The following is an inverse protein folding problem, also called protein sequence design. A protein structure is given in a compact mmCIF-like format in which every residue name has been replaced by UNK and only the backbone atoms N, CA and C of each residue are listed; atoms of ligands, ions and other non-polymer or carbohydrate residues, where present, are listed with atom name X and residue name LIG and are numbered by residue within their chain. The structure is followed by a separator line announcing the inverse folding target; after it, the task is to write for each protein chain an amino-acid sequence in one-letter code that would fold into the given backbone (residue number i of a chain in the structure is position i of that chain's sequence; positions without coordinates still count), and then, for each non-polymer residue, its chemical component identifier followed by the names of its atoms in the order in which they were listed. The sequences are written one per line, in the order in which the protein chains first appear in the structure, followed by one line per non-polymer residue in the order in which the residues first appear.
data_IF_240443750498
#
_entry.id   IF_240443750498
#
_cell.length_a   1.000
_cell.length_b   1.000
_cell.length_c   1.000
_cell.angle_alpha   90.00
_cell.angle_beta   90.00
_cell.angle_gamma   90.00
#
_symmetry.space_group_name_H-M   'P 1'
#
loop_
_entity.id
_entity.type
_entity.pdbx_description
1 polymer ?
#
# COMPACT_ATOMS: atom_id res chain seq x y z
N UNK A 1 -20.83 30.55 6.90
CA UNK A 1 -21.55 31.44 8.16
C UNK A 1 -20.75 32.41 8.81
N UNK A 2 -19.65 32.39 7.71
CA UNK A 2 -18.67 33.74 8.43
C UNK A 2 -18.85 34.85 7.70
N UNK A 3 -19.59 34.47 6.37
CA UNK A 3 -20.21 35.69 5.43
C UNK A 3 -21.47 36.22 5.94
N UNK A 4 -22.13 35.32 6.72
CA UNK A 4 -23.45 36.04 7.17
C UNK A 4 -23.36 36.87 8.66
N UNK A 5 -22.39 36.08 9.38
CA UNK A 5 -21.89 36.75 10.42
C UNK A 5 -21.42 38.29 10.29
N UNK A 6 -20.57 38.25 8.73
CA UNK A 6 -20.26 39.29 8.61
C UNK A 6 -21.28 40.52 8.28
N UNK A 7 -22.63 39.97 8.11
CA UNK A 7 -23.43 40.75 7.49
C UNK A 7 -24.66 41.06 8.81
N UNK A 8 -24.18 40.66 10.38
CA UNK A 8 -24.53 41.28 10.90
C UNK A 8 -25.90 39.91 11.31
N UNK A 9 -25.70 38.76 10.39
CA UNK A 9 -26.74 37.89 11.04
C UNK A 9 -26.35 37.04 12.33
N UNK A 10 -27.74 36.82 12.97
CA UNK A 10 -27.70 35.75 13.93
C UNK A 10 -27.19 34.30 13.76
N UNK A 11 -26.02 34.21 13.86
CA UNK A 11 -25.48 33.15 13.20
C UNK A 11 -26.12 31.49 14.44
N UNK A 12 -25.95 31.71 15.51
CA UNK A 12 -26.70 30.43 16.54
C UNK A 12 -28.15 30.32 15.94
N UNK A 13 -28.91 31.40 15.41
CA UNK A 13 -30.78 31.53 15.15
C UNK A 13 -30.45 30.06 13.25
N UNK A 14 -29.35 30.49 12.74
CA UNK A 14 -28.43 29.86 11.73
C UNK A 14 -28.28 28.32 11.47
N UNK A 15 -27.65 28.09 12.95
CA UNK A 15 -26.99 26.76 13.35
C UNK A 15 -27.89 25.94 13.84
N UNK A 16 -28.92 26.44 14.21
CA UNK A 16 -30.13 25.93 15.17
C UNK A 16 -31.18 25.58 14.13
N UNK A 17 -31.43 26.35 13.31
CA UNK A 17 -32.12 25.99 11.98
C UNK A 17 -31.91 25.36 11.06
N UNK A 18 -30.55 24.80 10.87
CA UNK A 18 -30.21 24.59 10.05
C UNK A 18 -29.48 22.88 10.10
N UNK A 19 -29.54 22.50 11.48
CA UNK A 19 -28.68 21.86 12.24
C UNK A 19 -29.36 20.13 11.61
N UNK A 20 -30.41 20.10 11.36
CA UNK A 20 -31.28 18.83 10.75
C UNK A 20 -30.45 18.37 9.52
N UNK A 21 -29.54 19.23 8.69
CA UNK A 21 -29.33 19.17 7.64
C UNK A 21 -28.04 17.78 7.41
N UNK A 22 -27.52 18.23 8.84
CA UNK A 22 -25.83 17.23 9.33
C UNK A 22 -26.51 16.11 10.25
N UNK A 23 -27.81 16.00 10.18
CA UNK A 23 -28.00 14.20 10.89
C UNK A 23 -27.29 13.00 10.46
N UNK A 24 -26.64 12.28 10.68
CA UNK A 24 -26.25 11.13 10.74
C UNK A 24 -26.44 10.29 10.76
N UNK A 25 -26.28 8.39 10.79
CA UNK A 25 -26.24 7.27 11.79
C UNK A 25 -25.61 7.38 12.39
N UNK A 26 -25.27 6.95 13.29
CA UNK A 26 -24.49 6.36 14.42
C UNK A 26 -23.17 5.13 13.49
N UNK A 27 -21.50 5.59 14.05
CA UNK A 27 -20.96 4.57 13.40
C UNK A 27 -21.03 3.40 14.46
N UNK A 28 -20.99 3.44 15.72
CA UNK A 28 -21.24 1.73 16.73
C UNK A 28 -22.24 0.87 16.00
N UNK A 29 -22.31 -0.38 16.59
CA UNK A 29 -23.05 -1.17 15.45
C UNK A 29 -22.87 -1.26 14.27
N UNK A 30 -22.51 -0.06 13.36
CA UNK A 30 -22.29 -0.68 12.30
C UNK A 30 -21.08 -1.20 11.43
N UNK A 31 -21.39 -2.03 10.16
CA UNK A 31 -20.44 -2.84 9.45
C UNK A 31 -19.48 -2.01 8.86
N UNK A 32 -17.98 -1.94 8.77
CA UNK A 32 -16.83 -1.11 7.82
C UNK A 32 -16.48 -2.21 7.16
N UNK A 33 -16.32 -2.19 5.75
CA UNK A 33 -15.60 -3.25 5.13
C UNK A 33 -14.39 -2.46 4.58
N UNK A 34 -13.40 -3.38 4.91
CA UNK A 34 -12.30 -2.46 4.51
C UNK A 34 -11.54 -3.49 3.43
N UNK A 35 -11.35 -2.51 2.30
CA UNK A 35 -10.41 -3.52 0.79
C UNK A 35 -9.15 -3.28 0.63
N UNK A 36 -7.84 -4.00 1.46
CA UNK A 36 -6.73 -3.95 1.53
C UNK A 36 -6.49 -3.45 2.56
N UNK A 37 -6.09 -5.09 3.23
CA UNK A 37 -4.62 -4.85 4.67
C UNK A 37 -3.39 -4.28 4.58
N UNK A 38 -3.29 -3.78 4.17
CA UNK A 38 -1.74 -2.78 4.12
C UNK A 38 -1.14 -2.21 4.97
N UNK A 39 -0.39 -1.03 5.08
CA UNK A 39 0.07 -0.54 6.22
C UNK A 39 -1.09 0.66 6.69
N UNK A 40 -1.92 0.84 5.61
CA UNK A 40 -2.99 2.32 6.01
C UNK A 40 -4.22 1.44 6.69
N UNK A 41 -4.88 0.87 5.62
CA UNK A 41 -6.10 -0.44 5.61
C UNK A 41 -6.08 -1.47 7.06
N UNK A 42 -5.15 -1.46 7.60
CA UNK A 42 -4.89 -2.19 9.03
C UNK A 42 -5.02 -1.34 10.23
N UNK A 43 -4.42 -0.17 10.23
CA UNK A 43 -4.72 1.01 10.81
C UNK A 43 -6.25 1.56 11.36
N UNK A 44 -6.73 1.68 9.71
CA UNK A 44 -8.21 1.92 9.77
C UNK A 44 -9.44 0.82 10.63
N UNK A 45 -8.62 -0.51 10.33
CA UNK A 45 -9.18 -1.36 10.60
C UNK A 45 -8.99 -1.46 12.00
N UNK A 46 -8.16 -1.36 12.73
CA UNK A 46 -7.95 -1.15 13.98
C UNK A 46 -8.58 0.07 14.67
N UNK A 47 -8.81 1.10 13.88
CA UNK A 47 -9.65 2.07 14.82
C UNK A 47 -10.67 1.83 14.83
N UNK A 48 -11.38 1.77 14.00
CA UNK A 48 -12.94 1.44 13.25
C UNK A 48 -13.68 0.30 14.41
N UNK A 49 -12.49 -0.54 14.66
CA UNK A 49 -12.94 -1.39 15.99
C UNK A 49 -13.15 -0.51 17.53
N UNK A 50 -12.23 0.48 17.56
CA UNK A 50 -12.43 1.29 18.72
C UNK A 50 -13.43 2.21 19.16
N UNK A 51 -13.97 2.36 17.89
CA UNK A 51 -15.30 2.99 17.83
C UNK A 51 -16.68 2.50 17.53
N UNK A 52 -16.46 1.33 17.68
CA UNK A 52 -17.79 -0.01 18.35
C UNK A 52 -17.95 -0.21 17.22
N UNK A 53 -17.38 -0.48 15.50
CA UNK A 53 -18.01 -0.95 14.85
C UNK A 53 -17.59 -2.17 13.97
N UNK A 54 -18.48 -3.05 13.63
CA UNK A 54 -17.85 -4.28 13.35
C UNK A 54 -17.07 -4.34 11.97
N UNK A 55 -16.18 -4.93 11.74
CA UNK A 55 -15.19 -4.46 10.90
C UNK A 55 -14.97 -5.74 10.08
N UNK A 56 -15.13 -6.12 8.95
CA UNK A 56 -14.39 -7.12 8.00
C UNK A 56 -13.43 -6.56 6.99
N UNK A 57 -12.35 -7.28 7.01
CA UNK A 57 -11.90 -6.83 5.47
C UNK A 57 -11.12 -7.50 5.55
N UNK A 58 -10.95 -7.32 3.44
CA UNK A 58 -10.41 -8.21 2.45
C UNK A 58 -8.92 -8.24 2.32
N UNK A 59 -8.28 -9.07 1.48
CA UNK A 59 -7.25 -8.92 1.43
C UNK A 59 -6.56 -10.14 1.16
N UNK A 60 -6.00 -10.28 -0.43
CA UNK A 60 -6.00 -11.78 -0.95
C UNK A 60 -4.30 -11.64 -0.87
N UNK A 61 -3.35 -10.79 -0.59
CA UNK A 61 -2.11 -10.84 -0.18
C UNK A 61 -1.62 -10.33 0.89
N UNK A 62 -2.71 -10.46 2.09
CA UNK A 62 -2.13 -10.38 3.19
C UNK A 62 -0.73 -10.60 3.58
N UNK A 63 -0.23 -9.96 4.07
CA UNK A 63 1.61 -10.22 4.59
C UNK A 63 1.59 -10.63 6.50
N UNK A 64 2.36 -11.48 6.22
CA UNK A 64 2.19 -12.10 8.15
C UNK A 64 2.20 -10.87 9.02
N UNK A 65 3.22 -10.06 8.57
CA UNK A 65 3.34 -8.56 9.51
C UNK A 65 2.00 -7.78 9.65
N UNK A 66 1.31 -7.61 8.38
CA UNK A 66 -0.19 -7.18 8.69
C UNK A 66 -0.87 -8.00 9.43
N UNK A 67 -0.60 -9.39 9.29
CA UNK A 67 -1.87 -10.11 9.50
C UNK A 67 -1.61 -9.87 11.44
N UNK A 68 -0.56 -9.77 11.65
CA UNK A 68 0.01 -9.89 13.51
C UNK A 68 -0.56 -8.44 13.79
N UNK A 69 -0.18 -7.43 13.30
CA UNK A 69 -0.57 -5.88 13.56
C UNK A 69 -2.15 -5.67 13.70
N UNK A 70 -2.87 -6.54 12.89
CA UNK A 70 -4.53 -6.68 12.59
C UNK A 70 -5.16 -7.20 14.34
N UNK A 71 -5.99 -6.33 14.44
CA UNK A 71 -6.46 -6.85 15.80
C UNK A 71 -7.48 -8.04 15.38
N UNK A 72 -7.76 -8.82 16.64
CA UNK A 72 -8.60 -10.20 16.63
C UNK A 72 -10.01 -9.41 16.13
N UNK A 73 -10.76 -8.49 16.70
CA UNK A 73 -11.80 -8.41 16.19
C UNK A 73 -11.86 -8.07 14.76
N UNK A 74 -11.36 -7.73 13.95
CA UNK A 74 -11.35 -7.86 12.81
C UNK A 74 -11.40 -9.09 12.08
N UNK A 75 -12.65 -8.91 11.59
CA UNK A 75 -12.67 -10.61 10.53
C UNK A 75 -12.25 -10.32 9.06
N UNK A 76 -11.70 -11.03 8.99
CA UNK A 76 -11.15 -11.81 7.53
C UNK A 76 -12.21 -12.29 6.68
N UNK A 77 -12.22 -11.18 5.62
CA UNK A 77 -12.97 -12.17 4.49
C UNK A 77 -12.59 -12.96 3.57
N UNK A 78 -13.20 -14.07 2.46
CA UNK A 78 -12.96 -14.48 1.74
C UNK A 78 -12.50 -14.09 0.33
N UNK A 79 -13.49 -13.31 0.43
CA UNK A 79 -13.77 -12.71 -0.95
C UNK A 79 -14.22 -11.29 -0.64
N UNK A 80 -14.35 -10.75 -1.66
CA UNK A 80 -14.65 -9.23 -1.58
C UNK A 80 -16.35 -9.41 -1.79
N UNK A 81 -17.23 -10.58 -2.16
CA UNK A 81 -18.78 -10.17 -2.50
C UNK A 81 -19.00 -10.36 -0.72
N UNK A 82 -18.52 -10.82 -0.09
CA UNK A 82 -18.58 -11.17 1.40
C UNK A 82 -18.74 -9.62 1.65
N UNK A 83 -17.45 -8.84 1.91
CA UNK A 83 -17.36 -7.41 2.03
C UNK A 83 -18.26 -6.79 1.24
N UNK A 84 -18.64 -6.66 -0.05
CA UNK A 84 -19.99 -5.89 -0.12
C UNK A 84 -21.08 -5.86 0.17
N UNK A 85 -21.69 -6.96 0.48
CA UNK A 85 -22.84 -7.48 0.72
C UNK A 85 -22.90 -7.00 2.03
N UNK A 86 -21.94 -7.21 3.10
CA UNK A 86 -22.33 -6.88 4.66
C UNK A 86 -21.99 -5.91 5.48
N UNK A 87 -21.62 -4.70 4.28
CA UNK A 87 -20.80 -3.63 4.68
C UNK A 87 -21.82 -2.23 4.47
N UNK A 88 -21.44 -1.21 5.57
CA UNK A 88 -22.67 -0.39 5.68
C UNK A 88 -21.91 1.05 5.13
N UNK A 89 -20.14 0.35 5.47
CA UNK A 89 -19.32 1.35 5.10
C UNK A 89 -18.13 0.84 4.44
N UNK A 90 -17.89 1.22 4.00
CA UNK A 90 -16.69 0.65 2.57
C UNK A 90 -15.65 1.55 2.42
N UNK A 91 -14.24 1.48 2.44
CA UNK A 91 -13.13 1.95 2.46
C UNK A 91 -12.03 1.39 1.46
N UNK A 92 -11.66 1.82 0.97
CA UNK A 92 -10.83 1.48 -0.12
C UNK A 92 -9.27 2.00 0.05
N UNK A 93 -8.45 0.85 0.45
CA UNK A 93 -6.54 0.84 0.50
C UNK A 93 -5.33 0.41 -0.79
N UNK A 94 -6.28 0.36 -1.57
CA UNK A 94 -5.61 -0.55 -2.40
C UNK A 94 -5.01 0.21 -3.33
N UNK A 95 -3.51 -0.25 -4.25
CA UNK A 95 -2.99 0.43 -5.29
C UNK A 95 -3.83 -0.07 -6.34
N UNK A 96 -3.76 1.38 -7.18
CA UNK A 96 -4.35 0.65 -8.52
C UNK A 96 -3.53 0.32 -9.70
N UNK A 97 -3.89 -0.83 -10.30
CA UNK A 97 -3.33 -1.69 -11.57
C UNK A 97 -4.04 -2.28 -12.18
N UNK A 98 -4.08 -3.19 -13.15
CA UNK A 98 -4.61 -3.68 -13.65
C UNK A 98 -6.27 -4.54 -13.66
N UNK A 99 -5.61 -5.23 -12.19
CA UNK A 99 -7.11 -6.26 -11.70
C UNK A 99 -7.73 -5.26 -10.02
N UNK A 100 -7.14 -3.79 -10.00
CA UNK A 100 -7.75 -3.11 -9.07
C UNK A 100 -8.80 -2.08 -9.78
N UNK A 101 -8.33 -1.51 -11.01
CA UNK A 101 -8.91 -0.59 -11.81
C UNK A 101 -10.27 -0.64 -11.66
N UNK A 102 -11.45 -0.22 -11.09
CA UNK A 102 -12.67 -0.21 -11.73
C UNK A 102 -13.21 -1.25 -10.89
N UNK A 103 -12.90 -1.80 -9.74
CA UNK A 103 -12.97 -3.13 -8.78
C UNK A 103 -14.31 -2.59 -7.71
N UNK A 104 -14.61 -1.34 -7.77
CA UNK A 104 -15.93 -0.63 -7.38
C UNK A 104 -16.49 0.18 -8.60
N UNK A 105 -17.06 -1.47 -9.72
CA UNK A 105 -18.37 -1.01 -10.69
C UNK A 105 -19.39 -1.33 -10.52
N UNK A 106 -20.17 -1.75 -11.74
CA UNK A 106 -21.51 -1.82 -11.35
C UNK A 106 -22.18 -2.99 -10.70
N UNK A 107 -21.16 -4.30 -10.73
CA UNK A 107 -21.71 -5.58 -10.26
C UNK A 107 -21.27 -5.48 -8.68
N UNK A 108 -20.19 -4.78 -8.59
CA UNK A 108 -19.66 -4.26 -6.95
C UNK A 108 -20.72 -3.72 -6.18
N UNK A 109 -21.16 -2.37 -7.04
CA UNK A 109 -22.62 -1.57 -6.40
C UNK A 109 -23.55 -2.31 -6.15
N UNK A 110 -24.03 -2.98 -7.27
CA UNK A 110 -25.48 -4.23 -7.28
C UNK A 110 -25.50 -4.76 -5.71
N UNK A 111 -24.47 -5.89 -5.65
CA UNK A 111 -24.11 -6.55 -4.34
C UNK A 111 -24.10 -5.70 -3.46
N UNK A 112 -23.84 -4.35 -2.78
CA UNK A 112 -23.88 -3.42 -2.04
C UNK A 112 -24.97 -3.46 -0.87
N UNK A 113 -25.41 -2.83 0.20
CA UNK A 113 -26.62 -2.48 0.74
C UNK A 113 -27.01 -1.10 0.26
N UNK A 114 -28.72 -1.35 0.42
CA UNK A 114 -28.58 0.37 -0.22
C UNK A 114 -28.35 1.20 1.10
N UNK A 115 -28.09 2.08 0.31
CA UNK A 115 -27.20 3.50 1.03
C UNK A 115 -26.09 2.91 1.77
N UNK A 116 -25.35 2.51 1.60
CA UNK A 116 -23.92 1.94 1.76
C UNK A 116 -23.05 3.65 1.48
N UNK A 117 -22.23 3.92 2.09
CA UNK A 117 -21.31 4.72 2.08
C UNK A 117 -19.90 4.43 1.58
N UNK A 118 -18.99 5.13 0.94
CA UNK A 118 -17.95 4.94 0.08
C UNK A 118 -17.17 5.76 0.27
N UNK A 119 -15.70 5.50 0.96
CA UNK A 119 -14.26 6.38 1.44
C UNK A 119 -13.47 5.82 0.03
N UNK A 120 -13.11 6.16 -0.60
CA UNK A 120 -12.10 6.38 -1.59
C UNK A 120 -10.78 7.39 -1.57
N UNK A 121 -10.07 7.26 -0.38
CA UNK A 121 -8.68 7.79 -0.07
C UNK A 121 -7.51 7.29 -0.60
N UNK A 122 -7.63 6.42 -2.01
CA UNK A 122 -6.08 5.85 -2.24
C UNK A 122 -6.36 5.91 -3.38
N UNK A 123 -7.07 5.52 -4.79
CA UNK A 123 -7.03 6.24 -5.89
C UNK A 123 -7.96 5.86 -6.87
N UNK A 124 -8.33 7.17 -7.19
CA UNK A 124 -9.32 7.60 -8.49
C UNK A 124 -10.01 6.04 -9.50
N UNK A 125 -8.91 6.00 -9.83
CA UNK A 125 -9.50 4.90 -10.83
C UNK A 125 -10.12 3.18 -10.43
N UNK A 126 -9.96 3.34 -8.92
CA UNK A 126 -10.33 2.50 -8.02
C UNK A 126 -12.03 2.15 -8.70
N UNK A 127 -12.62 3.20 -8.41
CA UNK A 127 -14.50 3.20 -8.88
C UNK A 127 -14.58 3.52 -10.19
N UNK A 128 -15.47 2.89 -10.69
CA UNK A 128 -15.78 3.14 -12.02
C UNK A 128 -17.03 4.11 -11.81
N UNK A 129 -16.72 5.73 -12.20
CA UNK A 129 -17.34 6.91 -12.12
C UNK A 129 -18.99 6.53 -13.29
N UNK A 130 -18.61 5.80 -14.02
CA UNK A 130 -20.03 5.37 -15.06
C UNK A 130 -21.32 4.66 -14.31
N UNK A 131 -20.62 3.57 -13.28
CA UNK A 131 -21.55 3.17 -12.57
C UNK A 131 -21.69 3.90 -10.67
N UNK A 132 -20.89 4.62 -10.50
CA UNK A 132 -20.87 5.19 -9.52
C UNK A 132 -22.14 6.68 -9.33
N UNK A 133 -22.15 7.30 -10.44
CA UNK A 133 -22.80 8.46 -10.38
C UNK A 133 -24.79 8.22 -10.33
N UNK A 134 -24.89 6.97 -11.20
CA UNK A 134 -26.26 6.86 -11.32
C UNK A 134 -26.29 5.74 -10.00
N UNK A 135 -25.44 5.59 -8.98
CA UNK A 135 -25.46 5.25 -7.57
C UNK A 135 -26.09 5.91 -6.94
N UNK A 136 -25.26 7.17 -6.69
CA UNK A 136 -25.42 8.04 -5.88
C UNK A 136 -26.98 8.76 -6.20
N UNK A 137 -27.10 8.98 -7.55
CA UNK A 137 -28.44 9.60 -7.82
C UNK A 137 -29.54 8.97 -7.83
N UNK A 138 -29.41 7.73 -7.46
CA UNK A 138 -30.88 6.15 -6.85
C UNK A 138 -30.70 6.46 -5.28
N UNK A 139 -29.86 6.98 -5.18
CA UNK A 139 -29.26 6.58 -3.26
C UNK A 139 -28.57 4.92 -2.75
N UNK A 140 -29.17 4.33 -4.27
CA UNK A 140 -28.28 2.88 -3.99
C UNK A 140 -26.18 3.20 -2.95
N UNK A 141 -25.89 3.90 -3.45
CA UNK A 141 -24.94 4.85 -2.30
C UNK A 141 -25.56 6.00 -2.01
N UNK A 142 -25.38 5.86 -0.82
CA UNK A 142 -25.95 7.29 -0.15
C UNK A 142 -24.94 8.28 0.20
N UNK A 143 -23.43 8.16 0.44
CA UNK A 143 -22.38 9.26 0.17
C UNK A 143 -21.19 8.47 -0.38
N UNK A 144 -20.37 9.26 -0.85
CA UNK A 144 -19.06 9.13 -1.82
C UNK A 144 -18.05 10.15 -0.87
N UNK A 145 -17.07 9.72 -0.36
CA UNK A 145 -16.08 10.83 -0.20
C UNK A 145 -14.41 9.97 -1.24
N UNK A 146 -13.95 11.47 -1.24
CA UNK A 146 -12.88 10.83 -2.38
C UNK A 146 -11.64 12.34 -2.54
N UNK A 147 -11.05 11.95 -2.23
CA UNK A 147 -9.94 13.19 -2.64
C UNK A 147 -9.33 13.30 -3.97
N UNK A 148 -10.33 12.78 -5.36
CA UNK A 148 -9.86 12.39 -6.49
C UNK A 148 -11.84 12.85 -7.55
N UNK A 149 -11.84 14.24 -6.47
CA UNK A 149 -13.17 14.42 -7.51
C UNK A 149 -12.99 15.32 -8.45
N UNK A 150 -13.85 15.02 -9.33
CA UNK A 150 -14.06 15.77 -10.89
C UNK A 150 -15.43 16.58 -10.81
N UNK A 151 -15.91 17.63 -11.70
CA UNK A 151 -16.43 18.41 -12.00
C UNK A 151 -18.00 17.38 -11.70
N UNK A 152 -18.12 16.34 -12.55
CA UNK A 152 -19.28 15.67 -12.33
C UNK A 152 -19.54 14.83 -10.87
N UNK A 153 -18.84 14.25 -10.63
CA UNK A 153 -19.42 13.69 -9.16
C UNK A 153 -19.66 14.66 -8.03
N UNK A 154 -18.93 16.36 -8.46
CA UNK A 154 -18.93 17.50 -7.18
C UNK A 154 -20.41 18.39 -7.90
N UNK A 155 -21.08 17.71 -8.57
CA UNK A 155 -22.25 18.25 -8.68
C UNK A 155 -23.86 17.50 -8.04
N UNK A 156 -22.85 16.41 -7.54
CA UNK A 156 -23.97 15.30 -6.79
C UNK A 156 -23.76 15.91 -5.50
N UNK A 157 -25.03 16.38 -4.52
CA UNK A 157 -25.27 16.93 -2.75
C UNK A 157 -24.60 15.71 -2.17
N UNK A 158 -24.65 14.57 -2.44
CA UNK A 158 -23.97 13.25 -1.78
C UNK A 158 -22.47 12.93 -1.62
N UNK A 159 -21.71 13.66 -2.84
CA UNK A 159 -20.34 13.55 -2.89
C UNK A 159 -19.92 14.48 -1.93
N UNK A 160 -18.70 14.22 -1.22
CA UNK A 160 -17.57 14.97 -0.38
C UNK A 160 -16.24 15.33 -1.44
N UNK A 161 -15.71 15.62 -2.00
CA UNK A 161 -14.43 16.09 -2.30
C UNK A 161 -13.48 16.79 -1.54
N UNK A 162 -12.63 16.35 -1.22
CA UNK A 162 -11.28 16.47 -0.56
C UNK A 162 -9.78 16.81 -1.24
N UNK A 163 -9.14 17.52 -0.82
CA UNK A 163 -7.93 18.35 -1.49
C UNK A 163 -7.16 17.00 -1.29
N UNK A 164 -6.55 16.27 -2.20
CA UNK A 164 -5.61 15.08 -1.74
C UNK A 164 -4.02 15.45 -1.66
N UNK A 165 -4.08 15.67 0.08
CA UNK A 165 -3.19 16.37 0.75
C UNK A 165 -2.42 14.52 1.45
N UNK A 166 -2.77 13.07 1.17
CA UNK A 166 -1.97 11.94 1.45
C UNK A 166 -1.50 12.38 2.74
N UNK A 167 -0.30 11.99 3.12
CA UNK A 167 0.56 11.93 4.01
C UNK A 167 1.42 13.80 3.92
N UNK A 168 1.10 15.03 3.50
CA UNK A 168 1.52 16.16 3.56
C UNK A 168 1.47 16.65 4.30
N UNK A 169 2.22 16.54 5.44
CA UNK A 169 2.57 17.22 6.94
C UNK A 169 4.15 17.55 6.68
N UNK A 170 4.51 18.40 7.47
CA UNK A 170 5.71 19.17 7.75
C UNK A 170 6.27 17.80 8.66
N UNK A 171 6.29 17.23 9.84
CA UNK A 171 6.43 15.51 9.91
C UNK A 171 6.47 14.64 8.99
N UNK A 172 5.79 14.48 8.19
CA UNK A 172 5.31 13.40 7.96
C UNK A 172 6.81 13.37 6.18
N UNK A 173 7.38 14.68 5.89
CA UNK A 173 8.09 15.24 4.44
C UNK A 173 9.48 15.02 5.62
N UNK A 174 9.63 15.14 6.39
CA UNK A 174 10.91 15.35 7.38
C UNK A 174 10.90 13.64 7.73
N UNK A 175 10.16 12.78 8.02
CA UNK A 175 10.19 11.41 8.39
C UNK A 175 10.47 10.78 6.87
N UNK A 176 9.84 10.67 5.55
CA UNK A 176 10.21 10.28 4.80
C UNK A 176 11.49 10.41 3.98
N UNK A 177 12.42 12.22 4.16
CA UNK A 177 13.43 11.98 3.92
C UNK A 177 14.56 11.12 4.41
N UNK A 178 14.58 11.46 6.42
CA UNK A 178 15.18 10.69 7.19
C UNK A 178 15.17 9.13 6.16
N UNK A 179 13.90 8.91 6.26
CA UNK A 179 14.34 6.94 6.29
C UNK A 179 14.35 6.86 4.01
N UNK A 180 14.36 8.00 3.84
CA UNK A 180 14.75 7.59 2.29
C UNK A 180 16.71 7.09 2.20
N UNK A 181 17.01 8.49 3.06
CA UNK A 181 18.27 8.74 3.15
C UNK A 181 19.17 7.43 4.30
N UNK A 182 18.36 6.89 5.49
CA UNK A 182 18.38 5.87 5.64
C UNK A 182 18.51 4.24 4.74
N UNK A 183 17.46 4.04 4.24
CA UNK A 183 17.48 3.08 3.28
C UNK A 183 18.17 3.15 2.10
N UNK A 184 18.76 4.05 1.53
CA UNK A 184 20.36 4.75 0.71
C UNK A 184 21.08 4.50 1.32
N UNK A 185 21.64 4.92 2.34
CA UNK A 185 22.69 4.43 3.05
C UNK A 185 22.99 3.04 3.42
N UNK A 186 21.79 1.81 3.85
CA UNK A 186 22.47 1.21 4.32
C UNK A 186 22.47 0.04 2.78
N UNK A 187 21.84 0.65 1.90
CA UNK A 187 21.83 0.19 0.84
C UNK A 187 23.26 0.20 -0.22
N UNK A 188 23.92 1.73 0.52
CA UNK A 188 25.13 1.34 0.08
C UNK A 188 26.41 0.96 0.74
N UNK A 189 25.77 0.87 2.17
CA UNK A 189 26.79 0.11 2.89
C UNK A 189 26.81 -0.98 3.06
N UNK A 190 25.39 -2.06 3.15
CA UNK A 190 25.56 -3.08 3.76
C UNK A 190 25.10 -3.95 2.39
N UNK A 191 24.30 -3.31 1.16
CA UNK A 191 23.85 -3.88 0.14
C UNK A 191 22.66 -4.25 0.23
N UNK A 192 22.16 -3.65 1.94
CA UNK A 192 20.54 -4.11 1.20
C UNK A 192 19.27 -3.27 0.66
N UNK A 193 18.22 -4.36 0.29
CA UNK A 193 17.55 -3.42 -0.36
C UNK A 193 15.94 -3.92 0.73
N UNK A 194 15.38 -2.14 0.84
CA UNK A 194 14.19 -2.00 1.71
C UNK A 194 13.17 -1.35 0.85
N UNK A 195 11.83 -1.53 0.52
CA UNK A 195 11.22 -0.05 -0.03
C UNK A 195 11.13 -0.14 -1.70
N UNK A 196 11.98 -0.99 -2.33
CA UNK A 196 12.12 -0.67 -3.76
C UNK A 196 10.75 -1.17 -4.31
N UNK A 197 10.58 0.22 -5.40
CA UNK A 197 9.35 -0.07 -6.46
C UNK A 197 9.82 -0.79 -7.90
N UNK A 198 11.01 -1.47 -7.68
CA UNK A 198 11.26 -2.48 -8.87
C UNK A 198 11.96 -3.07 -8.60
N UNK A 199 12.78 -3.58 -7.25
CA UNK A 199 13.51 -4.48 -7.23
C UNK A 199 13.03 -5.52 -6.07
N UNK A 200 13.31 -6.60 -5.50
CA UNK A 200 12.78 -7.53 -4.30
C UNK A 200 13.66 -6.57 -2.95
N UNK A 201 12.77 -6.78 -1.90
CA UNK A 201 12.97 -6.68 -0.50
C UNK A 201 14.16 -7.68 -0.20
N UNK A 202 15.34 -7.48 -0.28
CA UNK A 202 16.71 -8.07 0.60
C UNK A 202 17.21 -7.30 1.63
N UNK A 203 17.40 -8.52 3.19
CA UNK A 203 18.09 -7.98 3.77
C UNK A 203 18.92 -9.10 4.03
N UNK A 204 20.26 -9.16 4.66
CA UNK A 204 21.02 -9.90 5.46
C UNK A 204 22.04 -9.49 6.34
N UNK A 205 22.03 -10.00 7.41
CA UNK A 205 22.73 -9.58 8.25
C UNK A 205 24.38 -10.02 7.92
N UNK A 206 25.31 -8.94 8.40
CA UNK A 206 26.44 -9.02 7.71
C UNK A 206 27.62 -10.24 8.30
N UNK A 207 27.86 -11.19 7.36
CA UNK A 207 28.87 -12.37 7.98
C UNK A 207 30.02 -12.87 6.58
N UNK A 208 30.80 -12.86 7.52
CA UNK A 208 32.15 -13.14 6.16
C UNK A 208 32.97 -11.33 6.56
N UNK A 209 33.76 -11.54 5.36
CA UNK A 209 35.18 -10.46 5.21
C UNK A 209 34.71 -9.59 4.16
N UNK A 210 34.09 -10.50 2.98
CA UNK A 210 33.37 -9.55 1.74
C UNK A 210 32.14 -9.87 1.70
N UNK A 211 31.23 -8.72 0.95
CA UNK A 211 30.14 -9.08 0.18
C UNK A 211 29.74 -8.75 -0.94
N UNK A 212 28.84 -9.91 -2.03
CA UNK A 212 28.61 -9.22 -3.11
C UNK A 212 27.59 -9.62 -3.36
N UNK A 213 27.17 -7.99 -4.05
CA UNK A 213 25.71 -7.57 -4.10
C UNK A 213 25.30 -7.54 -5.42
N UNK A 214 25.06 -8.71 -6.14
CA UNK A 214 24.77 -9.16 -7.65
C UNK A 214 23.30 -8.43 -8.03
N UNK A 215 22.74 -7.56 -9.10
CA UNK A 215 21.78 -7.58 -9.71
C UNK A 215 21.93 -8.23 -10.98
N UNK A 216 20.70 -8.98 -11.27
CA UNK A 216 20.42 -10.11 -12.35
C UNK A 216 19.20 -10.32 -12.66
N UNK A 217 18.87 -10.54 -14.00
CA UNK A 217 17.89 -11.19 -14.26
C UNK A 217 17.71 -12.92 -13.53
N UNK A 218 15.84 -12.60 -13.23
CA UNK A 218 15.38 -13.61 -12.73
C UNK A 218 15.35 -14.87 -13.79
N UNK A 219 16.46 -15.57 -13.97
CA UNK A 219 16.70 -16.75 -14.71
C UNK A 219 17.47 -17.85 -14.47
N UNK A 220 17.35 -19.32 -14.96
CA UNK A 220 17.65 -20.60 -14.42
C UNK A 220 19.40 -20.31 -14.44
N UNK A 221 19.85 -21.17 -13.63
CA UNK A 221 21.00 -21.11 -13.59
C UNK A 221 22.41 -20.25 -13.12
N UNK A 222 21.56 -18.51 -13.12
CA UNK A 222 22.47 -17.84 -12.30
C UNK A 222 22.90 -17.87 -11.22
N UNK A 223 22.09 -18.74 -10.09
CA UNK A 223 22.69 -18.97 -8.42
C UNK A 223 24.37 -19.85 -8.95
N UNK A 224 23.69 -20.88 -9.61
CA UNK A 224 25.14 -21.88 -10.08
C UNK A 224 26.04 -21.16 -10.66
N UNK A 225 25.76 -20.44 -11.77
CA UNK A 225 26.96 -19.49 -12.22
C UNK A 225 27.81 -18.64 -11.29
N UNK A 226 27.24 -18.68 -10.10
CA UNK A 226 27.76 -17.14 -9.21
C UNK A 226 28.74 -18.38 -8.34
N UNK A 227 27.99 -19.33 -7.44
CA UNK A 227 28.55 -20.33 -6.89
C UNK A 227 29.79 -21.33 -7.44
N UNK A 228 29.65 -21.61 -8.44
CA UNK A 228 30.84 -21.93 -9.42
C UNK A 228 31.84 -20.66 -9.52
N UNK A 229 31.92 -19.89 -9.89
CA UNK A 229 32.95 -18.70 -9.91
C UNK A 229 33.88 -18.69 -8.66
N UNK A 230 32.77 -18.89 -7.75
CA UNK A 230 33.59 -18.74 -6.59
C UNK A 230 34.01 -19.76 -5.88
N UNK A 231 33.69 -20.99 -6.30
CA UNK A 231 34.09 -22.39 -6.21
C UNK A 231 35.56 -22.18 -6.84
N UNK A 232 35.86 -21.67 -7.58
CA UNK A 232 37.11 -21.91 -8.20
C UNK A 232 38.08 -20.63 -7.57
N UNK A 233 37.69 -20.18 -6.84
CA UNK A 233 38.48 -19.00 -6.10
C UNK A 233 38.83 -19.99 -5.13
N UNK A 234 38.70 -20.88 -4.52
CA UNK A 234 38.38 -21.72 -3.20
C UNK A 234 37.59 -20.47 -2.39
N UNK A 235 36.89 -19.74 -2.50
CA UNK A 235 36.16 -18.67 -1.42
C UNK A 235 35.49 -19.58 -0.68
N UNK A 236 35.22 -19.45 0.23
CA UNK A 236 34.17 -20.58 1.28
C UNK A 236 32.76 -18.90 1.33
N UNK A 237 31.49 -19.68 1.27
CA UNK A 237 30.12 -19.05 1.31
C UNK A 237 29.86 -18.96 2.42
N UNK A 238 29.94 -17.84 3.28
CA UNK A 238 29.34 -18.40 4.94
C UNK A 238 28.08 -17.86 5.08
N UNK A 239 27.15 -16.96 3.89
CA UNK A 239 25.64 -16.65 3.83
C UNK A 239 25.18 -16.21 2.86
N UNK A 240 24.11 -16.43 2.21
CA UNK A 240 23.57 -16.39 1.05
C UNK A 240 21.85 -15.87 1.01
N UNK A 241 21.76 -15.11 0.49
CA UNK A 241 20.05 -14.98 -0.11
C UNK A 241 19.46 -14.28 -1.61
N UNK A 242 18.82 -14.95 -1.98
CA UNK A 242 18.36 -14.35 -3.64
C UNK A 242 16.71 -14.41 -3.05
N UNK A 243 16.74 -12.83 -4.11
CA UNK A 243 15.15 -12.89 -4.05
C UNK A 243 14.75 -12.32 -5.68
N UNK A 244 13.57 -12.67 -5.88
CA UNK A 244 13.39 -12.49 -7.18
C UNK A 244 11.34 -11.47 -6.90
N UNK A 245 11.45 -10.50 -7.95
CA UNK A 245 10.44 -9.66 -8.01
C UNK A 245 10.57 -9.56 -9.53
N UNK A 246 9.43 -10.32 -10.36
CA UNK A 246 9.28 -9.84 -11.75
C UNK A 246 10.51 -10.68 -13.00
N UNK A 247 10.71 -10.02 -13.23
CA UNK A 247 12.40 -9.99 -14.47
C UNK A 247 13.69 -10.12 -13.58
N UNK A 248 13.31 -9.43 -12.72
CA UNK A 248 14.54 -8.95 -11.55
C UNK A 248 14.96 -9.89 -10.55
N UNK A 249 16.23 -10.10 -10.57
CA UNK A 249 16.37 -10.80 -8.94
C UNK A 249 17.50 -9.80 -8.34
N UNK A 250 17.76 -10.11 -7.37
CA UNK A 250 18.81 -9.11 -6.24
C UNK A 250 19.59 -10.83 -5.21
N UNK A 251 20.83 -10.49 -5.15
CA UNK A 251 21.59 -12.04 -4.67
C UNK A 251 22.65 -11.10 -3.64
N UNK A 252 22.85 -11.29 -2.47
CA UNK A 252 23.81 -10.95 -1.29
C UNK A 252 24.56 -12.49 -1.42
N UNK A 253 26.04 -12.16 -1.47
CA UNK A 253 26.71 -13.27 -0.95
C UNK A 253 27.35 -12.90 -0.21
N UNK A 254 27.82 -13.18 1.35
CA UNK A 254 28.74 -12.93 2.07
C UNK A 254 30.04 -13.96 1.52
N UNK A 255 31.08 -13.87 2.29
CA UNK A 255 32.62 -15.04 1.84
C UNK A 255 33.10 -13.89 3.12
N UNK A 256 34.12 -15.27 3.28
CA UNK A 256 35.40 -15.50 4.61
C UNK A 256 36.68 -14.89 3.93
N UNK A 257 36.68 -14.22 2.24
CA UNK A 257 37.75 -13.88 2.41
C UNK A 257 37.63 -12.66 0.95
N UNK A 258 38.33 -12.08 0.91
CA UNK A 258 38.52 -11.08 -0.57
C UNK A 258 38.64 -11.71 -1.85
N UNK A 259 37.28 -11.34 -2.19
CA UNK A 259 37.17 -11.77 -4.06
C UNK A 259 38.00 -11.16 -4.75
N UNK A 260 38.76 -12.14 -5.66
CA UNK A 260 39.62 -11.32 -6.62
C UNK A 260 39.00 -10.93 -7.35
N UNK A 261 39.65 -9.54 -8.44
CA UNK A 261 38.95 -8.83 -9.52
C UNK A 261 38.69 -9.63 -10.84
N UNK A 262 39.58 -10.73 -11.14
CA UNK A 262 39.52 -11.59 -11.59
C UNK A 262 38.06 -12.42 -11.45
N UNK A 263 37.70 -12.72 -10.34
CA UNK A 263 36.40 -13.45 -9.97
C UNK A 263 35.20 -12.85 -10.28
N UNK A 264 35.13 -11.14 -9.98
CA UNK A 264 34.24 -10.55 -9.89
C UNK A 264 33.93 -10.29 -11.35
N UNK A 265 34.91 -9.94 -11.96
CA UNK A 265 35.07 -9.44 -14.06
C UNK A 265 34.35 -10.71 -14.91
N UNK A 266 34.59 -12.40 -13.88
CA UNK A 266 34.05 -13.57 -14.30
C UNK A 266 32.35 -13.42 -14.03
N UNK A 267 32.20 -12.91 -12.79
CA UNK A 267 30.55 -12.89 -12.23
C UNK A 267 30.04 -12.33 -13.14
N UNK A 268 30.68 -10.89 -13.64
CA UNK A 268 30.02 -9.85 -14.12
C UNK A 268 29.54 -10.03 -15.48
N UNK A 269 30.33 -10.88 -16.03
CA UNK A 269 30.49 -11.64 -17.64
C UNK A 269 29.30 -12.74 -17.99
N UNK A 270 29.35 -13.06 -16.92
CA UNK A 270 28.03 -14.15 -16.75
C UNK A 270 26.67 -13.54 -17.27
N UNK A 271 26.11 -14.44 -18.26
CA UNK A 271 25.03 -13.99 -18.47
C UNK A 271 23.90 -13.57 -18.11
N UNK A 272 22.88 -12.61 -18.12
CA UNK A 272 22.08 -12.12 -17.64
C UNK A 272 22.15 -11.56 -16.20
N UNK A 273 23.28 -11.41 -15.13
CA UNK A 273 24.06 -10.62 -14.59
C UNK A 273 23.91 -9.09 -14.72
N UNK A 274 23.31 -8.16 -14.50
CA UNK A 274 23.17 -6.88 -14.76
C UNK A 274 24.61 -5.90 -14.31
N UNK A 275 24.90 -6.28 -12.67
CA UNK A 275 25.75 -5.58 -11.88
C UNK A 275 26.34 -6.58 -10.72
N UNK A 276 27.48 -5.86 -10.59
CA UNK A 276 28.06 -6.68 -9.39
C UNK A 276 28.77 -5.77 -8.56
N UNK A 277 28.51 -5.25 -7.38
CA UNK A 277 29.09 -4.66 -6.04
C UNK A 277 29.46 -5.55 -5.17
N UNK A 278 30.86 -5.29 -4.73
CA UNK A 278 31.71 -6.06 -3.74
C UNK A 278 31.57 -4.76 -2.64
N UNK A 279 31.27 -5.13 -1.34
CA UNK A 279 31.50 -4.32 0.04
C UNK A 279 32.74 -4.87 0.38
N UNK A 280 33.71 -4.66 1.41
CA UNK A 280 34.60 -5.13 2.40
C UNK A 280 34.47 -3.88 3.56
N UNK A 281 34.80 -5.16 5.04
CA UNK A 281 34.40 -4.63 6.16
C UNK A 281 35.70 -5.19 6.91
#
# INVERSE_FOLDING_TARGET
LDGQAAQGTDVTTVIEKGKSQFVGPELQGKTLGVIGLGAIGVQVANIATKLGMNVVGYDPFLSVNAALSLSRAVRWAKDLETVWQESDYITLHLPQNEHTKGIVGADAIAAMKDGVRIVNLARGGLVDKAAMIPALESGKVAAYVTDFPDNDLLKLPNVTGLPHLGASTPESEDNCAVMAARQLADYLENGNIVNSVNLPAVELPWSGTTRLCILHRNSPGIIAGITSALSQEKVNVENMVNKSKGDYAYTIVDVNAAVSPEAVAHISGLENILRVRVLTR
#
